data_IF_630121793494
#
_entry.id   IF_630121793494
#
_cell.length_a   1.000
_cell.length_b   1.000
_cell.length_c   1.000
_cell.angle_alpha   90.00
_cell.angle_beta   90.00
_cell.angle_gamma   90.00
#
_symmetry.space_group_name_H-M   'P 1'
#
loop_
_entity.id
_entity.type
_entity.pdbx_description
1 polymer ?
#
# COMPACT_ATOMS: atom_id res chain seq x y z
N UNK A 1 3.43 -17.46 9.92
CA UNK A 1 3.25 -16.06 10.57
C UNK A 1 2.65 -15.58 9.53
N UNK A 2 1.38 -14.54 9.93
CA UNK A 2 1.02 -13.73 9.04
C UNK A 2 1.80 -12.35 9.24
N UNK A 3 2.57 -11.64 8.71
CA UNK A 3 2.75 -10.27 8.66
C UNK A 3 1.76 -9.63 7.65
N UNK A 4 1.62 -8.21 7.76
CA UNK A 4 1.04 -6.61 6.92
C UNK A 4 2.31 -5.90 6.78
N UNK A 5 3.23 -5.58 5.97
CA UNK A 5 3.76 -4.50 6.37
C UNK A 5 3.77 -3.20 5.06
N UNK A 6 2.54 -3.06 4.68
CA UNK A 6 2.04 -2.15 4.61
C UNK A 6 0.79 -1.92 4.87
N UNK A 7 0.49 -0.80 5.64
CA UNK A 7 -0.55 -0.48 6.25
C UNK A 7 -1.01 1.25 6.23
N UNK A 8 -1.62 1.66 5.96
CA UNK A 8 -1.91 3.35 5.96
C UNK A 8 -2.92 3.58 7.19
N UNK A 9 -2.98 5.06 7.62
CA UNK A 9 -3.68 5.22 8.84
C UNK A 9 -4.36 6.10 7.97
N UNK A 10 -4.47 6.47 6.71
CA UNK A 10 -5.33 7.41 6.39
C UNK A 10 -5.39 7.22 4.43
N UNK A 11 -6.59 7.81 3.97
CA UNK A 11 -7.19 8.01 2.63
C UNK A 11 -7.41 8.83 2.65
N UNK A 12 -6.58 10.44 1.96
CA UNK A 12 -7.06 11.51 1.73
C UNK A 12 -7.18 11.06 -0.01
N UNK A 13 -7.59 12.38 -0.45
CA UNK A 13 -8.26 13.60 0.24
C UNK A 13 -9.42 13.31 0.71
N UNK A 14 -10.06 13.84 1.59
CA UNK A 14 -11.32 13.76 2.81
C UNK A 14 -12.41 14.02 1.26
N UNK A 15 -13.05 12.78 1.30
CA UNK A 15 -14.60 12.68 0.03
C UNK A 15 -15.92 11.99 0.70
N UNK A 16 -17.02 12.43 0.14
CA UNK A 16 -18.27 11.17 0.34
C UNK A 16 -17.59 9.79 -0.16
N UNK A 17 -16.53 9.19 -0.49
CA UNK A 17 -16.21 7.70 -0.16
C UNK A 17 -15.26 7.46 0.71
N UNK A 18 -14.78 8.49 1.33
CA UNK A 18 -13.87 8.90 2.51
C UNK A 18 -14.56 8.11 3.98
N UNK A 19 -15.85 9.15 4.23
CA UNK A 19 -17.04 8.91 4.89
C UNK A 19 -17.38 7.38 5.12
N UNK A 20 -17.74 7.33 3.64
CA UNK A 20 -18.57 5.89 3.60
C UNK A 20 -17.62 4.73 4.07
N UNK A 21 -16.59 4.79 3.36
CA UNK A 21 -15.56 3.79 3.71
C UNK A 21 -15.04 3.85 5.38
N UNK A 22 -14.82 5.25 5.64
CA UNK A 22 -14.33 5.05 7.48
C UNK A 22 -15.91 4.26 8.62
N UNK A 23 -16.92 4.96 7.59
CA UNK A 23 -18.10 4.21 8.72
C UNK A 23 -18.26 2.86 8.40
N UNK A 24 -18.12 2.35 7.21
CA UNK A 24 -17.72 0.72 6.82
C UNK A 24 -17.25 0.18 7.80
N UNK A 25 -15.90 0.39 7.93
CA UNK A 25 -14.60 0.01 9.03
C UNK A 25 -14.91 -0.04 9.94
N UNK A 26 -15.32 0.84 10.64
CA UNK A 26 -15.92 0.92 12.31
C UNK A 26 -16.56 -0.28 12.30
N UNK A 27 -17.69 -0.07 11.65
CA UNK A 27 -19.28 -1.05 12.06
C UNK A 27 -18.42 -2.56 11.81
N UNK A 28 -17.71 -2.71 10.64
CA UNK A 28 -17.24 -4.39 10.27
C UNK A 28 -15.99 -4.63 11.28
N UNK A 29 -15.01 -3.94 12.12
CA UNK A 29 -14.57 -4.28 13.09
C UNK A 29 -15.05 -3.99 14.36
N UNK A 30 -15.67 -3.37 14.74
CA UNK A 30 -16.95 -3.23 16.15
C UNK A 30 -17.87 -4.51 16.18
N UNK A 31 -18.27 -5.28 14.62
CA UNK A 31 -18.58 -6.16 14.49
C UNK A 31 -20.69 -5.64 14.83
N UNK A 32 -20.68 -4.36 14.23
CA UNK A 32 -22.04 -4.43 14.22
C UNK A 32 -23.17 -3.70 13.10
N UNK A 33 -24.20 -4.08 12.67
CA UNK A 33 -25.01 -4.24 11.93
C UNK A 33 -25.21 -2.78 11.23
N UNK A 34 -25.98 -2.38 10.13
CA UNK A 34 -26.30 -1.32 9.37
C UNK A 34 -28.23 -1.69 9.63
N UNK A 35 -29.14 -0.88 10.51
CA UNK A 35 -29.97 -1.15 11.16
C UNK A 35 -30.57 -0.07 9.74
N UNK A 36 -29.88 0.75 8.91
CA UNK A 36 -31.23 1.64 8.04
C UNK A 36 -31.99 2.61 8.98
N UNK A 37 -32.00 2.64 10.49
CA UNK A 37 -32.71 3.25 11.21
C UNK A 37 -32.06 5.19 11.56
N UNK A 38 -33.15 5.93 11.95
CA UNK A 38 -32.86 7.12 12.52
C UNK A 38 -31.45 7.11 13.64
N UNK A 39 -31.46 6.15 14.58
CA UNK A 39 -30.59 6.29 15.64
C UNK A 39 -29.57 5.51 14.97
N UNK A 40 -29.07 4.46 14.35
CA UNK A 40 -28.36 3.93 13.10
C UNK A 40 -27.53 4.96 12.47
N UNK A 41 -28.04 6.08 11.76
CA UNK A 41 -27.78 7.45 11.26
C UNK A 41 -26.80 8.33 12.02
N UNK A 42 -27.63 8.60 13.42
CA UNK A 42 -27.20 9.29 14.62
C UNK A 42 -25.60 8.63 14.73
N UNK A 43 -25.71 7.71 15.23
CA UNK A 43 -24.56 6.63 15.67
C UNK A 43 -23.29 7.22 14.51
N UNK A 44 -23.75 6.45 13.08
CA UNK A 44 -22.67 6.74 12.38
C UNK A 44 -22.00 8.12 11.81
N UNK A 45 -23.23 9.37 12.19
CA UNK A 45 -22.33 10.46 12.01
C UNK A 45 -21.98 10.88 13.47
N UNK A 46 -21.93 10.13 14.41
CA UNK A 46 -21.17 10.87 15.65
C UNK A 46 -19.74 9.91 15.59
N UNK A 47 -19.80 8.83 15.25
CA UNK A 47 -18.45 7.54 15.20
C UNK A 47 -17.44 8.77 13.80
N UNK A 48 -18.33 9.19 12.79
CA UNK A 48 -17.42 10.22 11.77
C UNK A 48 -16.88 11.13 12.21
N UNK A 49 -18.24 12.18 12.61
CA UNK A 49 -17.22 13.11 13.37
C UNK A 49 -16.36 13.67 14.50
N UNK A 50 -16.49 12.00 15.52
CA UNK A 50 -14.91 11.25 16.62
C UNK A 50 -14.08 11.62 15.37
N UNK A 51 -13.81 10.41 14.23
CA UNK A 51 -12.69 10.60 13.40
C UNK A 51 -12.04 11.44 12.91
N UNK A 52 -13.03 12.63 12.37
CA UNK A 52 -12.70 13.65 12.00
C UNK A 52 -12.09 14.79 13.64
N UNK A 53 -12.29 14.39 14.58
CA UNK A 53 -11.79 15.37 15.70
C UNK A 53 -10.62 14.54 16.24
N UNK A 54 -10.96 13.02 16.18
CA UNK A 54 -9.53 12.29 16.12
C UNK A 54 -8.14 12.82 15.72
N UNK A 55 -8.32 12.81 14.31
CA UNK A 55 -7.78 12.83 13.23
C UNK A 55 -7.02 11.43 12.75
N UNK A 56 -5.86 11.72 11.93
CA UNK A 56 -5.94 9.93 11.57
C UNK A 56 -4.23 9.66 12.62
N UNK A 57 -3.68 10.74 13.05
CA UNK A 57 -2.68 10.20 13.85
C UNK A 57 -2.84 10.32 15.24
N UNK A 58 -3.89 9.15 15.63
CA UNK A 58 -4.82 9.04 16.73
C UNK A 58 -4.28 7.65 17.28
N UNK A 59 -4.40 7.60 18.62
CA UNK A 59 -4.59 6.69 19.98
C UNK A 59 -5.63 5.65 19.60
N UNK A 60 -7.15 6.59 19.35
CA UNK A 60 -8.31 6.14 18.96
C UNK A 60 -8.62 4.99 17.58
N UNK A 61 -7.96 5.63 16.19
CA UNK A 61 -7.39 5.48 15.25
C UNK A 61 -7.12 3.83 15.19
N UNK A 62 -5.85 4.31 15.81
CA UNK A 62 -4.84 3.09 15.94
C UNK A 62 -5.69 1.90 16.92
N UNK A 63 -6.33 2.38 17.78
CA UNK A 63 -7.43 1.29 18.20
C UNK A 63 -7.90 0.17 17.55
N UNK A 64 -8.65 0.84 15.84
CA UNK A 64 -9.10 -0.02 15.21
C UNK A 64 -8.18 -0.92 14.21
N UNK A 65 -7.41 -0.53 14.43
CA UNK A 65 -6.73 -1.30 13.55
C UNK A 65 -5.51 -2.47 13.95
N UNK A 66 -5.74 -1.94 15.28
CA UNK A 66 -5.34 -3.60 16.45
C UNK A 66 -6.52 -4.41 16.52
N UNK A 67 -7.54 -3.87 16.81
CA UNK A 67 -8.68 -4.94 16.73
C UNK A 67 -8.89 -5.61 15.18
N UNK A 68 -8.47 -4.85 14.26
CA UNK A 68 -8.71 -5.52 13.17
C UNK A 68 -7.51 -6.29 12.75
N UNK A 69 -6.06 -6.48 13.59
CA UNK A 69 -5.19 -7.27 13.38
C UNK A 69 -5.13 -8.34 14.10
N UNK A 70 -5.83 -8.42 15.41
CA UNK A 70 -6.35 -9.82 16.26
C UNK A 70 -6.90 -10.34 15.67
N UNK A 71 -8.21 -9.68 15.12
CA UNK A 71 -9.15 -10.35 14.24
C UNK A 71 -9.00 -11.24 13.01
N UNK A 72 -7.87 -10.66 12.51
CA UNK A 72 -6.84 -11.51 11.01
C UNK A 72 -5.95 -12.29 11.27
N UNK A 73 -5.29 -11.86 12.87
CA UNK A 73 -4.12 -12.99 13.35
C UNK A 73 -3.57 -13.04 12.74
N UNK A 74 -2.56 -11.37 12.52
CA UNK A 74 -1.63 -10.81 11.93
C UNK A 74 -0.61 -10.55 13.34
N UNK A 75 0.32 -10.91 13.13
CA UNK A 75 1.11 -10.63 14.33
C UNK A 75 2.44 -9.59 14.38
N UNK A 76 2.42 -9.41 12.80
CA UNK A 76 3.86 -8.03 12.58
C UNK A 76 3.04 -7.39 11.74
N UNK A 77 3.02 -6.27 11.77
CA UNK A 77 2.20 -4.99 11.25
C UNK A 77 3.07 -3.67 11.10
N UNK A 78 3.53 -3.57 9.83
CA UNK A 78 3.98 -2.34 9.08
C UNK A 78 3.28 -0.97 9.29
N UNK A 79 3.22 -0.28 9.88
CA UNK A 79 2.65 1.15 9.89
C UNK A 79 3.28 2.01 9.01
N UNK A 80 3.22 2.12 7.63
CA UNK A 80 3.40 3.69 6.88
C UNK A 80 2.42 4.55 6.40
N UNK A 81 3.06 5.78 6.22
CA UNK A 81 2.50 6.47 5.20
C UNK A 81 3.10 7.01 4.20
N UNK A 82 1.81 7.96 2.97
CA UNK A 82 2.66 8.21 1.79
C UNK A 82 3.45 9.54 2.00
N UNK A 83 4.92 9.22 1.84
CA UNK A 83 6.08 11.01 1.73
C UNK A 83 5.29 12.41 1.24
N UNK A 84 4.41 12.13 0.30
CA UNK A 84 3.47 13.27 0.02
C UNK A 84 2.52 13.89 0.92
N UNK A 85 2.08 13.12 2.35
CA UNK A 85 1.60 13.44 3.13
C UNK A 85 2.22 14.77 4.17
N UNK A 86 3.74 14.85 4.74
CA UNK A 86 4.69 15.45 5.09
C UNK A 86 4.73 16.66 4.82
N UNK A 87 4.79 17.77 5.28
CA UNK A 87 5.13 19.36 5.27
C UNK A 87 6.66 19.08 5.04
N UNK A 88 7.93 18.58 5.65
CA UNK A 88 9.41 17.89 5.25
C UNK A 88 9.26 17.94 4.06
N UNK A 89 8.65 17.14 3.04
CA UNK A 89 9.00 16.59 2.12
C UNK A 89 8.25 17.75 0.86
N UNK A 90 7.54 18.90 1.33
CA UNK A 90 6.96 19.82 0.77
C UNK A 90 8.03 20.33 -0.92
N UNK A 91 9.19 20.94 -0.46
CA UNK A 91 9.98 21.04 -1.82
C UNK A 91 10.41 19.44 -2.48
N UNK A 92 10.66 18.56 -2.40
CA UNK A 92 10.58 17.03 -2.93
C UNK A 92 9.87 17.06 -4.13
N UNK A 93 8.69 17.37 -3.52
CA UNK A 93 7.09 17.07 -4.56
C UNK A 93 7.32 18.22 -5.70
N UNK A 94 7.37 19.29 -5.06
CA UNK A 94 7.14 20.43 -5.74
C UNK A 94 7.92 20.57 -6.85
N UNK A 95 9.40 19.98 -6.81
CA UNK A 95 10.38 20.09 -7.39
C UNK A 95 10.17 19.05 -9.01
N UNK A 96 9.76 17.99 -8.16
CA UNK A 96 9.67 16.76 -9.07
C UNK A 96 8.44 16.60 -9.93
N UNK A 97 7.18 16.75 -9.61
CA UNK A 97 5.95 16.38 -10.13
C UNK A 97 5.81 17.82 -10.88
N UNK A 98 4.69 17.13 -12.03
CA UNK A 98 4.25 18.29 -13.03
C UNK A 98 3.16 19.10 -11.82
N UNK A 99 3.47 20.73 -11.56
CA UNK A 99 3.19 21.50 -10.82
C UNK A 99 2.88 22.81 -11.64
N UNK A 100 3.06 22.68 -12.95
CA UNK A 100 2.84 23.89 -13.81
C UNK A 100 1.70 24.57 -14.01
N UNK A 101 1.76 25.95 -14.73
CA UNK A 101 0.24 26.11 -15.18
C UNK A 101 -0.39 25.39 -16.42
N UNK A 102 -0.04 24.46 -16.19
CA UNK A 102 -0.70 23.25 -17.28
C UNK A 102 -2.39 23.26 -16.86
N UNK A 103 -3.28 22.33 -17.47
CA UNK A 103 -4.35 21.65 -16.47
C UNK A 103 -4.25 21.12 -15.46
N UNK A 104 -3.01 19.98 -16.03
CA UNK A 104 -2.51 18.89 -15.24
C UNK A 104 -1.84 18.95 -14.20
N UNK A 105 -0.58 19.71 -14.26
CA UNK A 105 0.20 20.59 -13.39
C UNK A 105 -1.02 21.66 -11.87
N UNK A 106 -2.10 21.96 -12.51
CA UNK A 106 -2.92 22.38 -11.73
C UNK A 106 -3.66 21.75 -10.85
N UNK A 107 -4.01 20.60 -11.57
CA UNK A 107 -4.74 19.10 -10.70
C UNK A 107 -4.11 18.84 -9.96
N UNK A 108 -2.55 18.12 -10.31
CA UNK A 108 -1.40 18.01 -9.14
C UNK A 108 -1.44 18.54 -8.36
N UNK A 109 -0.98 20.42 -8.51
CA UNK A 109 -0.75 21.09 -7.17
C UNK A 109 -1.94 21.27 -6.27
N UNK A 110 -3.30 21.15 -6.82
CA UNK A 110 -4.62 21.29 -5.80
C UNK A 110 -4.12 19.79 -4.88
N UNK A 111 -4.34 18.74 -5.51
CA UNK A 111 -4.00 17.26 -4.74
C UNK A 111 -2.86 17.50 -4.22
N UNK A 112 -2.11 18.11 -4.09
CA UNK A 112 -0.71 17.86 -2.92
C UNK A 112 -0.80 18.23 -1.96
N UNK A 113 -1.86 19.91 -2.32
CA UNK A 113 -2.30 21.04 -1.23
C UNK A 113 -3.43 20.48 -0.07
N UNK A 114 -4.30 19.23 -0.62
CA UNK A 114 -4.81 18.61 0.18
C UNK A 114 -4.71 17.61 1.00
N UNK A 115 -3.48 16.91 0.56
CA UNK A 115 -2.57 15.86 1.05
C UNK A 115 -1.81 16.42 1.85
N UNK A 116 -1.00 17.07 1.78
CA UNK A 116 0.00 17.67 2.71
C UNK A 116 -0.14 18.26 4.15
N UNK A 117 -0.45 17.82 5.10
CA UNK A 117 -1.03 18.50 5.67
C UNK A 117 -0.04 17.83 7.93
N UNK A 118 0.73 16.79 7.51
CA UNK A 118 0.99 16.38 8.69
C UNK A 118 2.65 16.66 9.17
N UNK A 119 2.78 16.21 9.80
CA UNK A 119 4.48 16.22 9.87
C UNK A 119 5.21 14.77 10.21
N UNK A 120 6.53 14.07 9.98
CA UNK A 120 6.74 12.97 10.24
C UNK A 120 6.92 12.30 11.55
N UNK A 121 7.43 13.63 12.15
CA UNK A 121 7.85 13.36 13.86
C UNK A 121 6.56 13.07 14.68
N UNK A 122 5.91 13.92 13.83
CA UNK A 122 4.09 13.20 14.15
C UNK A 122 3.74 11.63 14.74
N UNK A 123 3.68 11.34 13.29
CA UNK A 123 3.75 10.03 12.75
C UNK A 123 4.42 8.63 13.62
N UNK A 124 5.77 9.27 13.95
CA UNK A 124 6.71 8.40 14.37
C UNK A 124 6.53 8.12 15.26
N UNK A 125 6.14 9.59 16.00
CA UNK A 125 5.86 9.75 17.50
C UNK A 125 4.68 8.57 17.92
N UNK A 126 3.40 8.78 17.27
CA UNK A 126 1.95 7.77 17.20
C UNK A 126 2.96 6.53 17.10
N UNK A 127 3.29 6.32 16.28
CA UNK A 127 3.42 4.65 15.89
C UNK A 127 4.40 4.08 17.26
N UNK A 128 5.54 4.73 17.64
CA UNK A 128 6.54 4.38 18.42
C UNK A 128 5.31 4.17 20.15
N UNK A 129 4.51 5.55 20.37
CA UNK A 129 3.43 5.55 21.44
C UNK A 129 3.22 4.07 21.57
N UNK A 130 2.46 3.12 20.45
CA UNK A 130 1.35 2.24 20.37
C UNK A 130 2.20 1.14 20.70
N UNK A 131 3.77 0.98 20.31
CA UNK A 131 4.37 -0.78 20.50
C UNK A 131 4.16 -1.45 21.55
N UNK A 132 4.38 -0.58 23.24
CA UNK A 132 4.02 -1.61 24.05
C UNK A 132 2.64 -2.21 24.24
N UNK A 133 1.83 -1.23 23.73
CA UNK A 133 0.02 -1.87 23.80
C UNK A 133 -0.18 -2.59 22.92
N UNK A 134 0.50 -2.48 21.69
CA UNK A 134 0.05 -3.50 20.66
C UNK A 134 1.23 -4.55 21.04
N UNK A 135 2.13 -4.86 21.99
CA UNK A 135 2.96 -5.97 22.27
C UNK A 135 2.37 -6.93 22.92
N UNK A 136 1.41 -6.04 23.90
CA UNK A 136 0.70 -6.63 25.21
C UNK A 136 -0.40 -8.02 24.16
N UNK A 137 -0.96 -7.94 23.03
CA UNK A 137 -1.45 -8.60 22.63
C UNK A 137 -0.76 -9.56 21.60
N UNK A 138 0.42 -9.60 21.62
CA UNK A 138 1.63 -10.43 20.98
C UNK A 138 1.41 -10.30 19.38
N UNK A 139 1.29 -9.15 19.28
CA UNK A 139 1.56 -8.37 17.49
C UNK A 139 2.43 -6.81 17.72
N UNK A 140 3.96 -7.19 17.12
CA UNK A 140 4.63 -6.53 17.03
C UNK A 140 4.13 -5.39 15.89
N UNK A 141 4.76 -4.14 16.05
CA UNK A 141 4.59 -2.54 15.01
C UNK A 141 5.43 -2.44 15.16
N UNK A 142 5.73 -2.12 13.76
CA UNK A 142 6.82 -1.48 12.74
C UNK A 142 6.62 0.13 11.98
N UNK A 143 6.69 1.09 12.48
CA UNK A 143 7.12 2.43 11.54
C UNK A 143 7.80 2.24 10.28
N UNK A 144 7.21 2.51 9.25
CA UNK A 144 8.33 2.82 8.09
C UNK A 144 7.20 4.05 7.11
N UNK A 145 7.83 4.04 6.19
CA UNK A 145 7.58 5.31 5.04
C UNK A 145 7.59 4.55 3.94
N UNK A 146 6.71 5.03 3.09
CA UNK A 146 6.27 4.84 1.61
C UNK A 146 6.92 5.91 0.99
N UNK A 147 7.32 5.64 0.08
CA UNK A 147 8.60 6.92 -0.57
C UNK A 147 8.82 7.20 -2.44
N UNK A 148 7.69 7.84 -2.72
CA UNK A 148 7.98 8.29 -3.96
C UNK A 148 9.23 8.17 -4.87
N UNK A 149 9.59 7.69 -5.67
CA UNK A 149 11.09 7.76 -5.99
C UNK A 149 10.71 8.39 -7.88
N UNK A 150 12.09 9.59 -7.90
CA UNK A 150 11.74 10.26 -9.21
C UNK A 150 13.04 10.39 -9.50
N UNK A 151 13.44 10.01 -11.06
CA UNK A 151 14.45 10.05 -11.39
C UNK A 151 15.79 11.30 -11.34
N UNK A 152 16.57 10.81 -10.65
CA UNK A 152 17.68 12.15 -10.13
C UNK A 152 17.84 12.32 -8.65
N UNK A 153 16.96 11.94 -7.90
CA UNK A 153 16.36 12.98 -6.48
C UNK A 153 17.55 12.19 -5.50
N UNK A 154 18.49 11.26 -5.16
CA UNK A 154 18.97 9.76 -4.80
C UNK A 154 19.69 10.67 -3.35
N UNK A 155 20.06 11.85 -4.17
CA UNK A 155 20.95 12.87 -2.68
C UNK A 155 19.91 13.34 -2.12
N UNK A 156 19.17 13.87 -2.41
CA UNK A 156 17.63 14.95 -1.85
C UNK A 156 17.01 14.27 -1.24
N UNK A 157 16.44 13.10 -1.84
CA UNK A 157 15.88 12.02 -0.91
C UNK A 157 16.12 11.54 -0.23
N UNK A 158 17.63 11.06 0.14
CA UNK A 158 18.99 10.89 1.28
C UNK A 158 18.69 11.55 2.16
N UNK A 159 19.16 12.85 2.03
CA UNK A 159 18.79 13.88 2.69
C UNK A 159 17.72 14.38 3.60
N UNK A 160 16.94 13.88 2.91
CA UNK A 160 14.92 13.99 3.52
C UNK A 160 14.81 13.18 4.55
N UNK A 161 15.22 11.53 4.57
CA UNK A 161 14.93 10.61 5.42
C UNK A 161 15.59 10.08 6.41
N UNK A 162 17.60 10.92 6.39
CA UNK A 162 18.17 10.70 7.19
C UNK A 162 18.16 11.10 8.54
N UNK A 163 17.29 12.06 9.03
CA UNK A 163 16.71 12.30 9.86
C UNK A 163 15.97 11.57 11.07
N UNK A 164 15.06 10.70 10.14
CA UNK A 164 14.33 9.56 10.84
C UNK A 164 14.58 8.13 10.85
N UNK A 165 14.27 7.73 12.03
CA UNK A 165 14.50 6.18 12.64
C UNK A 165 13.18 5.13 11.94
N UNK A 166 13.18 5.01 11.06
CA UNK A 166 12.20 4.09 10.54
C UNK A 166 12.78 2.70 10.41
N UNK A 167 11.75 1.67 11.22
CA UNK A 167 12.14 0.29 10.81
C UNK A 167 12.66 -0.34 9.26
N UNK A 168 11.61 0.25 8.38
CA UNK A 168 12.32 0.24 7.10
C UNK A 168 11.36 1.68 6.29
N UNK A 169 12.20 1.30 4.95
CA UNK A 169 11.69 2.32 3.79
C UNK A 169 11.36 1.45 2.72
N UNK A 170 10.14 2.04 2.07
CA UNK A 170 9.54 1.42 1.16
C UNK A 170 9.57 2.37 0.13
N UNK A 171 9.97 1.89 -1.27
CA UNK A 171 10.62 2.86 -2.30
C UNK A 171 9.16 2.63 -3.04
N UNK A 172 8.52 3.45 -3.91
CA UNK A 172 7.24 3.51 -5.09
C UNK A 172 7.40 4.18 -5.70
N UNK A 173 6.84 3.84 -7.10
CA UNK A 173 6.76 4.10 -8.59
C UNK A 173 5.04 5.17 -8.80
N UNK A 174 4.61 5.95 -7.58
CA UNK A 174 3.00 6.83 -8.63
C UNK A 174 3.52 7.67 -9.02
N UNK A 175 4.08 8.08 -9.56
CA UNK A 175 4.35 9.02 -11.11
C UNK A 175 4.96 8.68 -12.18
N UNK A 176 4.78 9.16 -13.71
CA UNK A 176 5.05 8.77 -14.57
C UNK A 176 5.50 9.87 -15.35
N UNK A 177 6.65 10.63 -15.99
CA UNK A 177 7.21 11.85 -15.73
C UNK A 177 6.47 12.72 -15.58
N UNK A 178 6.64 12.61 -13.72
CA UNK A 178 5.99 13.91 -12.69
C UNK A 178 4.91 13.88 -12.80
N UNK A 179 3.54 12.45 -13.61
CA UNK A 179 2.06 12.71 -13.56
C UNK A 179 2.20 11.69 -12.67
N UNK A 180 0.87 11.55 -12.00
CA UNK A 180 0.51 10.66 -10.75
C UNK A 180 -0.16 9.73 -11.85
N UNK A 181 -0.05 8.44 -12.10
CA UNK A 181 -0.88 7.45 -12.76
C UNK A 181 -2.17 7.03 -11.87
N UNK A 182 -2.10 7.23 -10.74
CA UNK A 182 -3.73 6.60 -9.73
C UNK A 182 -4.74 8.10 -10.08
N UNK A 183 -4.30 9.08 -10.24
CA UNK A 183 -5.40 10.17 -10.36
C UNK A 183 -6.08 10.03 -11.50
N UNK A 184 -7.51 9.71 -11.64
CA UNK A 184 -8.41 9.75 -13.13
C UNK A 184 -8.63 11.08 -13.47
N UNK A 185 -8.20 12.20 -12.83
CA UNK A 185 -8.30 13.29 -13.66
C UNK A 185 -7.07 13.38 -14.99
N UNK A 186 -5.97 12.68 -14.39
CA UNK A 186 -5.30 12.74 -15.25
C UNK A 186 -5.07 11.63 -16.73
N UNK A 187 -5.53 10.63 -16.83
CA UNK A 187 -6.20 9.87 -17.38
C UNK A 187 -5.95 10.38 -18.89
N UNK A 188 -6.98 11.11 -19.53
CA UNK A 188 -6.82 11.57 -20.84
C UNK A 188 -5.39 12.34 -21.21
N UNK A 189 -4.78 12.26 -20.41
CA UNK A 189 -3.72 12.78 -20.59
C UNK A 189 -2.12 11.35 -21.52
N UNK A 190 -2.27 10.66 -19.55
CA UNK A 190 -2.05 9.38 -20.43
C UNK A 190 -2.64 9.17 -21.67
N UNK A 191 -3.68 8.58 -21.64
CA UNK A 191 -4.12 8.09 -22.86
C UNK A 191 -3.54 8.66 -24.23
N UNK A 192 -3.19 9.89 -24.15
CA UNK A 192 -2.58 10.23 -25.62
C UNK A 192 -1.14 9.81 -25.95
N UNK A 193 -0.58 8.74 -24.46
CA UNK A 193 0.87 8.08 -24.69
C UNK A 193 0.52 6.89 -25.37
N UNK A 194 1.46 6.19 -26.15
CA UNK A 194 1.76 4.26 -26.18
C UNK A 194 1.47 3.97 -24.81
N UNK A 195 1.14 2.79 -24.72
CA UNK A 195 1.43 2.29 -23.54
C UNK A 195 2.19 1.84 -22.75
N UNK A 196 3.24 1.01 -24.22
CA UNK A 196 4.16 0.80 -24.05
C UNK A 196 5.73 1.51 -23.44
N UNK A 197 4.89 2.70 -23.87
CA UNK A 197 6.16 3.90 -23.35
C UNK A 197 5.68 4.11 -22.13
N UNK A 198 4.30 4.16 -21.47
CA UNK A 198 4.41 4.01 -20.28
C UNK A 198 5.10 3.19 -19.55
N UNK A 199 4.87 1.99 -19.86
CA UNK A 199 5.62 0.93 -18.92
C UNK A 199 6.84 0.79 -18.97
N UNK A 200 7.31 1.32 -20.05
CA UNK A 200 9.13 1.42 -20.41
C UNK A 200 9.40 2.54 -19.42
N UNK A 201 9.21 3.67 -19.29
CA UNK A 201 9.19 4.57 -18.41
C UNK A 201 8.84 4.25 -17.09
N UNK A 202 7.90 3.60 -16.65
CA UNK A 202 7.93 2.92 -15.34
C UNK A 202 8.82 2.31 -15.31
N UNK A 203 8.76 1.52 -15.65
CA UNK A 203 10.34 0.02 -15.29
C UNK A 203 11.68 0.48 -14.66
N UNK A 204 12.33 1.57 -15.88
CA UNK A 204 13.30 2.27 -15.89
C UNK A 204 13.31 2.92 -14.59
N UNK A 205 12.25 4.15 -14.31
CA UNK A 205 12.42 4.70 -12.55
C UNK A 205 12.38 3.33 -11.56
N UNK A 206 11.68 2.27 -11.75
CA UNK A 206 11.59 1.46 -10.71
C UNK A 206 13.00 1.10 -10.86
N UNK A 207 13.53 0.74 -11.49
CA UNK A 207 15.09 0.22 -11.46
C UNK A 207 16.04 1.39 -10.69
N UNK A 208 16.39 2.27 -11.62
CA UNK A 208 16.52 3.61 -10.93
C UNK A 208 16.57 4.10 -9.13
N UNK A 209 15.12 3.52 -9.03
CA UNK A 209 14.98 3.57 -7.58
C UNK A 209 15.69 2.23 -6.95
N UNK A 210 15.63 0.98 -7.11
CA UNK A 210 15.89 -0.38 -7.01
C UNK A 210 17.81 0.21 -6.77
N UNK A 211 18.30 0.49 -7.96
CA UNK A 211 19.75 0.81 -7.93
C UNK A 211 20.02 1.90 -6.98
N UNK A 212 19.25 2.64 -6.54
CA UNK A 212 19.40 4.27 -5.56
C UNK A 212 20.19 3.48 -4.37
N UNK A 213 19.83 2.59 -3.76
CA UNK A 213 20.31 1.74 -2.42
C UNK A 213 19.43 2.14 -1.54
N UNK A 214 18.19 3.32 -1.62
CA UNK A 214 17.62 3.97 -0.44
C UNK A 214 16.27 3.16 0.12
N UNK A 215 15.87 2.34 -0.67
CA UNK A 215 15.03 1.43 0.17
C UNK A 215 15.20 -0.41 0.54
N UNK A 216 14.49 -0.67 1.35
CA UNK A 216 14.37 -1.72 1.71
C UNK A 216 13.41 -2.43 1.30
N UNK A 217 12.76 -2.27 0.47
CA UNK A 217 11.46 -3.14 -0.21
C UNK A 217 10.93 -2.13 -1.43
N UNK A 218 10.68 -2.76 -2.70
CA UNK A 218 9.83 -2.02 -3.39
C UNK A 218 8.43 -2.30 -3.67
N UNK A 219 7.25 -1.30 -3.07
CA UNK A 219 5.86 -1.57 -3.00
C UNK A 219 5.11 -1.45 -4.69
N UNK A 220 4.44 -2.40 -4.99
CA UNK A 220 3.26 -2.78 -5.98
C UNK A 220 4.23 -2.38 -7.53
N UNK A 221 5.17 -3.21 -7.91
CA UNK A 221 6.24 -3.31 -9.04
C UNK A 221 5.20 -3.04 -10.37
N UNK A 222 4.02 -3.72 -10.21
CA UNK A 222 3.53 -3.06 -11.69
C UNK A 222 2.26 -2.32 -11.04
N UNK A 223 2.41 -1.39 -10.75
CA UNK A 223 1.21 -0.50 -10.31
C UNK A 223 0.39 0.22 -11.61
N UNK A 224 1.88 1.00 -12.51
CA UNK A 224 1.47 0.95 -13.89
C UNK A 224 -0.05 0.66 -14.83
N UNK A 225 -0.18 -0.96 -14.49
CA UNK A 225 -1.19 -1.48 -15.39
C UNK A 225 -2.84 -0.85 -14.63
N UNK A 226 -3.20 0.14 -13.78
CA UNK A 226 -3.87 0.84 -13.71
C UNK A 226 -4.20 1.56 -15.26
N UNK A 227 -3.24 2.19 -15.57
CA UNK A 227 -3.54 2.93 -17.22
C UNK A 227 -3.91 2.10 -18.01
N UNK A 228 -3.93 0.75 -18.11
CA UNK A 228 -3.90 0.09 -19.05
C UNK A 228 -3.25 -1.42 -19.54
N UNK A 229 -3.72 -2.49 -19.35
CA UNK A 229 -3.13 -3.85 -19.54
C UNK A 229 -2.11 -4.07 -21.03
N UNK A 230 -0.61 -4.58 -21.30
CA UNK A 230 0.02 -4.77 -22.37
C UNK A 230 -0.02 -6.67 -21.95
N UNK A 231 0.03 -7.01 -22.94
CA UNK A 231 0.36 -8.67 -22.86
C UNK A 231 1.48 -8.79 -22.18
N UNK A 232 1.60 -9.39 -21.20
CA UNK A 232 2.87 -9.90 -20.16
C UNK A 232 3.66 -10.76 -20.68
N UNK A 233 3.66 -11.28 -22.19
CA UNK A 233 4.74 -11.91 -22.76
C UNK A 233 5.72 -10.52 -23.43
N UNK A 234 4.83 -9.33 -24.01
CA UNK A 234 6.02 -8.19 -23.79
C UNK A 234 6.69 -7.58 -23.24
N UNK A 235 6.09 -7.95 -21.78
CA UNK A 235 6.58 -7.43 -20.62
C UNK A 235 7.92 -8.00 -20.25
N UNK A 236 8.38 -9.51 -20.50
CA UNK A 236 9.49 -10.50 -19.83
C UNK A 236 10.27 -10.18 -19.78
N UNK A 237 10.78 -9.26 -20.47
CA UNK A 237 12.40 -8.92 -21.16
C UNK A 237 12.34 -7.81 -19.46
N UNK A 238 11.16 -7.04 -19.38
CA UNK A 238 11.30 -6.03 -18.29
C UNK A 238 11.33 -6.51 -16.92
N UNK A 239 10.33 -7.60 -16.96
CA UNK A 239 10.35 -8.29 -15.23
C UNK A 239 11.56 -9.17 -15.09
N UNK A 240 12.49 -9.72 -16.11
CA UNK A 240 13.53 -10.23 -15.53
C UNK A 240 14.60 -9.30 -15.41
N UNK A 241 15.24 -7.77 -16.35
CA UNK A 241 15.50 -6.89 -15.54
C UNK A 241 15.41 -6.47 -14.45
N UNK A 242 14.17 -6.22 -13.82
CA UNK A 242 13.34 -5.77 -12.52
C UNK A 242 14.04 -6.79 -11.50
N UNK A 243 14.01 -8.15 -11.97
CA UNK A 243 14.05 -9.11 -10.77
C UNK A 243 15.49 -9.36 -10.80
N UNK A 244 16.58 -8.88 -11.54
CA UNK A 244 17.74 -8.80 -11.06
C UNK A 244 18.53 -8.08 -10.46
N UNK A 245 17.87 -6.60 -11.21
CA UNK A 245 18.05 -5.18 -10.12
C UNK A 245 17.86 -5.89 -8.65
N UNK A 246 16.94 -5.90 -8.38
CA UNK A 246 16.14 -6.45 -7.03
C UNK A 246 16.80 -7.28 -6.40
N UNK A 247 17.56 -8.45 -7.24
CA UNK A 247 18.71 -9.35 -6.50
C UNK A 247 19.95 -8.79 -6.04
N UNK A 248 20.16 -8.32 -7.35
CA UNK A 248 21.85 -7.24 -7.57
C UNK A 248 22.04 -6.07 -6.33
N UNK A 249 20.86 -5.67 -5.95
CA UNK A 249 20.95 -4.39 -4.77
C UNK A 249 20.02 -5.09 -3.75
N UNK A 250 20.05 -6.58 -3.40
CA UNK A 250 19.51 -6.87 -2.45
C UNK A 250 18.03 -6.25 -1.59
N UNK A 251 17.04 -6.19 -2.46
CA UNK A 251 15.97 -4.93 -1.90
C UNK A 251 15.15 -5.95 -2.09
N UNK A 252 13.71 -6.09 -1.35
CA UNK A 252 12.90 -6.74 -1.03
C UNK A 252 11.91 -6.37 -1.96
N UNK A 253 11.10 -7.70 -2.24
CA UNK A 253 9.49 -7.94 -3.40
C UNK A 253 8.05 -7.73 -2.36
N UNK A 254 7.50 -6.48 -2.14
CA UNK A 254 6.23 -7.16 -1.74
C UNK A 254 4.96 -7.29 -2.78
N UNK A 255 4.73 -8.51 -2.47
CA UNK A 255 3.35 -8.88 -2.85
C UNK A 255 1.77 -8.15 -2.19
N UNK A 256 1.91 -7.38 -2.61
CA UNK A 256 0.34 -6.12 -2.64
C UNK A 256 -0.98 -6.59 -2.99
N UNK A 257 -1.90 -6.53 -2.23
CA UNK A 257 -2.77 -6.79 -2.35
C UNK A 257 -4.00 -5.57 -2.89
N UNK A 258 -3.34 -4.38 -2.70
CA UNK A 258 -4.15 -3.16 -2.68
C UNK A 258 -5.34 -2.61 -3.80
N UNK A 259 -3.95 -3.19 -5.16
CA UNK A 259 -4.56 -3.26 -6.45
C UNK A 259 -6.29 -4.75 -6.99
N UNK A 260 -6.25 -5.15 -5.68
CA UNK A 260 -7.70 -6.45 -5.75
C UNK A 260 -8.79 -5.59 -4.98
N UNK A 261 -8.72 -4.82 -4.67
CA UNK A 261 -9.63 -4.07 -3.85
C UNK A 261 -9.88 -2.13 -4.22
N UNK A 262 -9.01 -2.04 -4.09
CA UNK A 262 -8.68 -0.60 -4.54
C UNK A 262 -9.70 -0.15 -6.16
N UNK A 263 -9.06 -1.45 -6.88
CA UNK A 263 -8.95 -1.19 -8.44
C UNK A 263 -10.42 -2.16 -9.20
N UNK A 264 -10.31 -1.85 -10.36
CA UNK A 264 -10.74 -2.97 -11.02
C UNK A 264 -10.33 -4.17 -11.23
N UNK A 265 -9.40 -4.07 -11.07
CA UNK A 265 -8.08 -5.03 -11.85
C UNK A 265 -8.40 -6.37 -10.91
N UNK A 266 -8.92 -6.22 -9.74
CA UNK A 266 -8.87 -7.68 -8.89
C UNK A 266 -7.53 -8.47 -8.88
N UNK A 267 -6.77 -7.86 -9.34
CA UNK A 267 -5.45 -8.65 -9.03
C UNK A 267 -4.28 -8.62 -7.98
N UNK A 268 -3.85 -9.11 -7.69
CA UNK A 268 -2.27 -8.47 -6.36
C UNK A 268 -1.37 -7.69 -7.75
N UNK A 269 -0.58 -6.74 -6.58
CA UNK A 269 0.95 -6.33 -7.66
C UNK A 269 2.08 -7.05 -6.52
N UNK A 270 3.09 -7.96 -7.31
CA UNK A 270 3.15 -7.86 -8.83
C UNK A 270 2.55 -8.88 -9.12
N UNK A 271 2.24 -9.09 -10.97
CA UNK A 271 1.09 -9.95 -11.83
C UNK A 271 2.21 -11.45 -11.34
N UNK A 272 1.18 -12.28 -11.13
CA UNK A 272 1.33 -14.07 -10.95
C UNK A 272 2.44 -14.29 -11.95
N UNK A 273 2.42 -13.87 -13.06
CA UNK A 273 3.85 -14.26 -14.00
C UNK A 273 5.05 -13.23 -13.36
N UNK A 274 4.94 -11.62 -13.07
CA UNK A 274 5.95 -11.18 -12.41
C UNK A 274 6.56 -11.80 -11.22
N UNK A 275 5.77 -12.15 -10.62
CA UNK A 275 6.17 -12.95 -9.42
C UNK A 275 7.04 -14.18 -9.38
N UNK A 276 6.47 -14.72 -10.23
CA UNK A 276 7.45 -16.16 -10.97
C UNK A 276 8.69 -15.96 -11.38
N UNK A 277 8.93 -14.38 -11.93
CA UNK A 277 10.00 -14.30 -12.18
C UNK A 277 11.26 -14.22 -11.12
N UNK A 278 10.56 -13.08 -10.37
CA UNK A 278 11.23 -12.59 -8.96
C UNK A 278 11.89 -13.78 -8.48
N UNK A 279 11.01 -14.69 -7.89
CA UNK A 279 11.28 -15.80 -7.55
C UNK A 279 12.41 -16.87 -7.68
N UNK A 280 12.39 -16.61 -9.43
CA UNK A 280 13.24 -17.59 -9.87
C UNK A 280 14.90 -16.70 -9.86
N UNK A 281 14.86 -15.79 -9.58
CA UNK A 281 15.96 -15.26 -9.24
C UNK A 281 16.33 -15.03 -7.83
N UNK A 282 15.72 -15.61 -6.71
CA UNK A 282 15.80 -15.97 -5.32
C UNK A 282 16.12 -14.31 -4.69
N UNK A 283 14.78 -13.65 -5.21
CA UNK A 283 14.56 -12.25 -4.56
C UNK A 283 13.23 -12.41 -3.72
N UNK A 284 13.69 -11.99 -2.06
CA UNK A 284 12.94 -12.30 -0.79
C UNK A 284 11.89 -11.49 -1.08
N UNK A 285 10.51 -12.34 -0.32
CA UNK A 285 9.17 -11.45 -0.71
C UNK A 285 8.59 -11.24 0.70
N UNK A 286 8.28 -9.90 0.76
CA UNK A 286 7.12 -9.60 1.63
C UNK A 286 5.79 -9.89 1.60
N UNK A 287 4.41 -9.44 1.97
CA UNK A 287 3.35 -9.67 2.38
C UNK A 287 3.05 -8.33 2.74
N UNK A 288 1.57 -7.55 1.71
CA UNK A 288 0.97 -6.67 2.39
C UNK A 288 -0.71 -6.38 1.84
N UNK A 289 -1.60 -6.02 2.20
CA UNK A 289 -2.54 -5.16 2.46
C UNK A 289 -2.95 -3.67 1.49
N UNK A 290 -1.50 -2.96 1.98
CA UNK A 290 -1.94 -2.00 1.26
C UNK A 290 -3.58 -1.22 1.87
N UNK A 291 -3.74 -1.64 2.74
CA UNK A 291 -4.73 -1.20 3.87
C UNK A 291 -4.66 0.16 3.98
N UNK A 292 -5.83 1.19 3.65
CA UNK A 292 -5.88 2.53 3.90
C UNK A 292 -6.77 2.22 5.19
N UNK A 293 -7.77 1.46 5.98
CA UNK A 293 -8.92 1.45 6.91
C UNK A 293 -8.66 0.62 7.44
N UNK A 294 -8.89 0.59 8.87
CA UNK A 294 -9.13 -1.17 9.75
C UNK A 294 -9.59 -2.18 9.03
N UNK A 295 -10.66 -2.45 8.35
CA UNK A 295 -10.58 -3.52 7.88
C UNK A 295 -10.49 -3.79 6.74
N UNK A 296 -9.29 -3.17 6.06
CA UNK A 296 -8.49 -3.29 5.29
C UNK A 296 -7.22 -4.25 5.62
N UNK A 297 -6.59 -4.04 6.59
CA UNK A 297 -5.57 -4.53 7.67
C UNK A 297 -5.67 -6.15 7.59
N UNK A 298 -4.77 -7.10 6.69
CA UNK A 298 -4.28 -8.56 6.60
C UNK A 298 -5.60 -9.17 5.46
N UNK A 299 -6.12 -8.23 4.52
CA UNK A 299 -7.04 -8.83 3.86
C UNK A 299 -5.78 -9.42 2.69
N UNK A 300 -6.32 -10.50 2.06
CA UNK A 300 -6.09 -11.43 0.75
C UNK A 300 -4.80 -12.04 1.63
N UNK A 301 -4.21 -11.77 2.84
CA UNK A 301 -2.90 -12.53 3.11
C UNK A 301 -2.66 -13.76 2.91
N UNK A 302 -3.51 -14.94 3.04
CA UNK A 302 -3.59 -16.28 3.17
C UNK A 302 -3.23 -16.45 1.30
N UNK A 303 -4.23 -15.05 0.50
CA UNK A 303 -4.16 -15.44 -0.81
C UNK A 303 -2.64 -15.27 -0.83
N UNK A 304 -1.83 -14.47 -0.98
CA UNK A 304 -0.52 -14.10 -0.97
C UNK A 304 0.40 -14.98 -0.55
N UNK A 305 0.17 -15.35 0.65
CA UNK A 305 1.10 -16.42 0.64
C UNK A 305 1.37 -18.13 -0.05
N UNK A 306 -0.22 -18.34 -0.38
CA UNK A 306 -0.66 -19.62 -1.53
C UNK A 306 0.18 -19.06 -2.66
N UNK A 307 0.18 -17.83 -3.11
CA UNK A 307 0.87 -17.30 -4.58
C UNK A 307 2.29 -17.55 -4.18
N UNK A 308 3.02 -17.23 -3.12
CA UNK A 308 4.45 -17.17 -2.82
C UNK A 308 5.13 -19.13 -2.86
N UNK A 309 3.97 -19.40 -1.91
CA UNK A 309 3.93 -21.10 -1.77
C UNK A 309 4.68 -21.70 -3.57
N UNK A 310 3.43 -21.31 -4.15
CA UNK A 310 2.93 -22.04 -5.34
C UNK A 310 4.22 -21.80 -6.21
N UNK A 311 4.94 -20.55 -6.02
CA UNK A 311 6.16 -20.28 -6.74
C UNK A 311 7.58 -20.45 -6.09
N UNK A 312 7.67 -21.36 -4.67
CA UNK A 312 8.26 -22.40 -4.18
C UNK A 312 8.96 -21.09 -3.38
N UNK A 313 8.61 -20.21 -2.73
CA UNK A 313 8.90 -19.30 -1.83
C UNK A 313 8.70 -19.85 -0.68
N UNK A 314 9.27 -20.19 0.33
CA UNK A 314 9.17 -20.37 1.75
C UNK A 314 9.18 -19.73 3.09
N UNK A 315 9.59 -18.80 2.74
CA UNK A 315 10.08 -17.45 3.69
C UNK A 315 9.72 -15.76 3.45
N UNK A 316 9.24 -15.44 4.11
CA UNK A 316 9.07 -13.91 3.72
C UNK A 316 9.34 -13.21 4.82
N UNK A 317 9.82 -11.88 4.19
CA UNK A 317 10.34 -11.02 5.02
C UNK A 317 9.53 -9.78 6.08
N UNK A 318 9.77 -9.70 7.03
CA UNK A 318 9.49 -8.38 7.61
C UNK A 318 10.92 -7.55 8.35
N UNK A 319 10.64 -6.33 8.63
CA UNK A 319 11.66 -5.60 8.88
C UNK A 319 12.16 -4.64 10.33
N UNK A 320 12.86 -4.67 11.03
CA UNK A 320 13.38 -3.99 12.45
C UNK A 320 14.38 -3.10 12.55
N UNK A 321 14.10 -2.08 12.29
CA UNK A 321 15.48 -1.22 12.24
C UNK A 321 16.10 -1.31 11.30
N UNK A 322 15.85 -1.32 10.02
CA UNK A 322 16.28 -2.00 8.67
C UNK A 322 16.97 -3.20 9.05
N UNK A 323 16.68 -4.04 9.27
CA UNK A 323 17.52 -4.97 9.83
C UNK A 323 16.26 -5.94 9.22
N UNK A 324 16.07 -7.30 8.54
CA UNK A 324 15.63 -8.85 7.79
C UNK A 324 15.10 -9.53 8.98
N UNK A 325 13.73 -9.61 9.55
CA UNK A 325 13.20 -10.79 9.90
C UNK A 325 12.35 -11.98 8.80
N UNK A 326 12.94 -12.84 9.44
CA UNK A 326 12.58 -13.81 8.37
C UNK A 326 11.10 -14.72 8.95
N UNK A 327 10.17 -15.13 8.11
CA UNK A 327 8.81 -15.74 8.81
C UNK A 327 8.15 -17.00 7.81
N UNK A 328 8.51 -17.85 8.80
CA UNK A 328 8.11 -19.21 8.09
C UNK A 328 6.63 -19.44 7.11
N UNK A 329 6.75 -19.17 5.86
CA UNK A 329 5.56 -19.75 5.11
C UNK A 329 5.33 -21.16 5.29
N UNK A 330 5.89 -22.39 5.32
CA UNK A 330 5.70 -23.50 5.85
C UNK A 330 4.97 -23.95 6.81
N UNK A 331 3.91 -24.83 7.07
CA UNK A 331 3.37 -25.41 8.66
C UNK A 331 2.54 -25.15 8.92
N UNK A 332 1.48 -24.03 7.91
CA UNK A 332 0.36 -23.74 8.21
C UNK A 332 -0.57 -25.02 7.81
N UNK A 333 -2.07 -25.12 8.65
CA UNK A 333 -2.73 -26.61 8.71
C UNK A 333 -3.10 -26.67 7.08
N UNK A 334 -3.21 -27.30 5.88
CA UNK A 334 -3.89 -28.09 4.94
C UNK A 334 -5.42 -27.74 5.22
N UNK A 335 -5.91 -27.65 6.12
CA UNK A 335 -7.39 -27.42 6.47
C UNK A 335 -8.70 -26.71 5.85
N UNK A 336 -7.52 -25.27 4.81
CA UNK A 336 -8.61 -24.17 4.26
C UNK A 336 -8.97 -24.21 2.84
N UNK A 337 -8.81 -25.90 2.08
CA UNK A 337 -9.38 -25.96 0.91
C UNK A 337 -10.56 -26.03 0.91
N UNK A 338 -11.04 -25.68 2.00
CA UNK A 338 -12.92 -25.73 1.87
C UNK A 338 -13.84 -24.57 1.82
N UNK A 339 -12.99 -23.35 2.39
CA UNK A 339 -13.42 -22.27 2.74
C UNK A 339 -13.75 -21.34 1.73
N UNK A 340 -12.96 -21.15 1.22
CA UNK A 340 -12.79 -20.02 -0.27
C UNK A 340 -14.05 -20.17 -1.27
N UNK A 341 -14.07 -21.47 -1.51
CA UNK A 341 -15.24 -21.64 -2.74
C UNK A 341 -16.65 -21.59 -2.24
N UNK A 342 -16.79 -20.92 -1.08
CA UNK A 342 -18.30 -20.02 -0.17
C UNK A 342 -17.62 -18.81 -0.30
N UNK A 343 -17.28 -17.68 0.11
CA UNK A 343 -17.23 -16.74 0.25
C UNK A 343 -17.36 -16.05 -1.73
N UNK A 344 -16.73 -17.01 -2.82
CA UNK A 344 -16.98 -16.35 -4.15
C UNK A 344 -18.34 -16.70 -4.77
N UNK A 345 -19.25 -17.35 -4.28
CA UNK A 345 -20.55 -17.59 -4.65
C UNK A 345 -21.01 -16.07 -3.93
N UNK A 346 -20.78 -15.72 -2.61
CA UNK A 346 -21.76 -14.55 -1.97
C UNK A 346 -21.53 -13.06 -2.64
N UNK A 347 -20.20 -13.00 -3.53
CA UNK A 347 -20.15 -11.79 -3.66
C UNK A 347 -20.29 -11.24 -5.56
N UNK A 348 -21.14 -12.68 -5.77
CA UNK A 348 -21.57 -12.67 -6.94
C UNK A 348 -23.31 -12.70 -7.09
N UNK A 349 -24.08 -12.27 -6.10
CA UNK A 349 -25.59 -12.32 -5.70
C UNK A 349 -25.88 -10.66 -4.92
N UNK A 350 -25.10 -9.15 -5.65
CA UNK A 350 -25.75 -8.27 -4.91
C UNK A 350 -25.82 -7.56 -6.08
N UNK A 351 -26.02 -7.30 -6.88
CA UNK A 351 -26.13 -6.02 -7.62
C UNK A 351 -27.21 -6.01 -8.39
N UNK A 352 -28.61 -4.93 -7.51
CA UNK A 352 -29.89 -4.76 -8.32
C UNK A 352 -29.53 -3.33 -8.99
N UNK A 353 -29.56 -3.56 -10.29
CA UNK A 353 -29.77 -2.45 -11.40
C UNK A 353 -30.99 -1.84 -11.07
N UNK A 354 -30.55 -0.18 -10.35
CA UNK A 354 -31.86 0.84 -10.19
C UNK A 354 -31.24 1.47 -11.41
N UNK A 355 -32.43 1.83 -12.45
CA UNK A 355 -32.66 2.97 -13.60
C UNK A 355 -32.96 4.30 -12.66
#
# INVERSE_FOLDING_TARGET
>A
MKIDMHVHLEEGPYSNRFFKKTIKSIYEIEGKKDKRSIYDMTEKSELFLKRMQEGDYSEWWMDHYLKAAIKNEVKVVGIIDHLYRFYEAEQYYKKYMDISKSKDGKIQARWLNQVMWHYIDDFIHLVESQKEKWASYGIELRVGIEVDYFDGADEELKNLLEPYDFDYVVGAVHFNDGLMISNPKLLPTFEKVKIEHLYETHYKTTELAIESGLFDMMAHLDNIKILGKVDELQLLYLYEEIAKSLKTHDVVCELNAGMRYHTKLKEVSPSKKFVQTIAKHGVPFTTSSDGHFPNDLGKYNKNMRRILRDVGVDEIVGFNKREREYFSLTGEDITDKHMETQSNKNENEGTPTYS
#
